data_IF_035441712418
#
_entry.id   IF_035441712418
#
_cell.length_a   1.000
_cell.length_b   1.000
_cell.length_c   1.000
_cell.angle_alpha   90.00
_cell.angle_beta   90.00
_cell.angle_gamma   90.00
#
_symmetry.space_group_name_H-M   'P 1'
#
loop_
_entity.id
_entity.type
_entity.pdbx_description
1 polymer ?
#
# COMPACT_ATOMS: atom_id res chain seq x y z
N UNK A 1 -20.68 -8.41 12.63
CA UNK A 1 -19.33 -8.32 14.23
C UNK A 1 -18.68 -8.96 13.34
N UNK A 2 -18.01 -9.96 13.15
CA UNK A 2 -16.42 -10.37 11.95
C UNK A 2 -16.58 -9.51 10.78
N UNK A 3 -17.46 -9.50 10.04
CA UNK A 3 -17.10 -8.74 8.67
C UNK A 3 -16.20 -7.11 9.21
N UNK A 4 -17.10 -6.59 10.19
CA UNK A 4 -16.80 -5.23 10.47
C UNK A 4 -15.36 -5.23 11.40
N UNK A 5 -15.36 -6.02 11.97
CA UNK A 5 -13.36 -6.26 12.11
C UNK A 5 -12.82 -6.47 11.13
N UNK A 6 -13.02 -7.61 9.99
CA UNK A 6 -12.01 -7.57 9.07
C UNK A 6 -12.02 -6.13 7.69
N UNK A 7 -13.51 -5.54 7.83
CA UNK A 7 -12.63 -4.35 7.50
C UNK A 7 -12.04 -3.18 7.92
N UNK A 8 -12.32 -3.18 8.93
CA UNK A 8 -11.34 -2.38 10.45
C UNK A 8 -9.89 -2.67 9.99
N UNK A 9 -9.60 -4.06 10.21
CA UNK A 9 -8.28 -4.29 9.65
C UNK A 9 -7.94 -4.12 8.40
N UNK A 10 -9.22 -3.92 7.45
CA UNK A 10 -8.42 -3.68 6.15
C UNK A 10 -7.94 -2.09 5.52
N UNK A 11 -8.65 -1.52 6.07
CA UNK A 11 -8.81 -0.04 6.46
C UNK A 11 -7.33 0.69 6.76
N UNK A 12 -6.98 -0.33 8.13
CA UNK A 12 -5.87 -0.27 8.81
C UNK A 12 -4.84 -0.35 8.17
N UNK A 13 -4.93 -1.50 7.15
CA UNK A 13 -3.61 -1.96 6.37
C UNK A 13 -3.73 -1.24 5.46
N UNK A 14 -5.00 -0.64 4.52
CA UNK A 14 -4.24 0.47 3.45
C UNK A 14 -3.93 1.60 4.03
N UNK A 15 -4.20 2.00 5.50
CA UNK A 15 -3.16 3.46 6.26
C UNK A 15 -2.12 2.63 6.65
N UNK A 16 -1.74 1.47 6.83
CA UNK A 16 -0.17 1.05 7.18
C UNK A 16 0.69 0.74 5.74
N UNK A 17 0.27 0.49 4.95
CA UNK A 17 0.91 -0.22 3.63
C UNK A 17 0.89 1.59 2.92
N UNK A 18 0.49 2.66 2.57
CA UNK A 18 0.41 4.16 2.37
C UNK A 18 1.05 5.30 3.33
N UNK A 19 0.74 5.01 4.57
CA UNK A 19 0.76 6.66 5.56
C UNK A 19 2.51 6.58 5.94
N UNK A 20 2.99 5.47 5.98
CA UNK A 20 4.36 5.71 6.92
C UNK A 20 5.34 5.95 5.91
N UNK A 21 5.80 5.13 4.94
CA UNK A 21 6.78 5.30 4.32
C UNK A 21 6.44 6.65 3.09
N UNK A 22 5.61 7.29 2.57
CA UNK A 22 4.86 8.55 1.90
C UNK A 22 5.21 9.39 2.91
N UNK A 23 4.52 9.27 4.22
CA UNK A 23 5.50 10.44 5.32
C UNK A 23 6.97 10.97 5.74
N UNK A 24 7.33 9.52 5.68
CA UNK A 24 9.36 9.60 5.45
C UNK A 24 9.72 9.86 4.32
N UNK A 25 9.32 9.75 3.05
CA UNK A 25 9.88 10.13 1.39
C UNK A 25 9.21 11.24 1.61
N UNK A 26 8.62 12.09 1.86
CA UNK A 26 7.91 13.72 2.14
C UNK A 26 9.12 14.69 2.63
N UNK A 27 9.36 13.51 4.49
CA UNK A 27 10.36 14.49 4.85
C UNK A 27 11.76 14.95 4.56
N UNK A 28 12.34 13.44 4.04
CA UNK A 28 13.10 13.41 2.64
C UNK A 28 13.65 14.27 1.70
N UNK A 29 12.25 14.57 0.94
CA UNK A 29 12.12 15.65 -0.19
C UNK A 29 12.41 17.00 0.10
N UNK A 30 11.82 17.16 1.82
CA UNK A 30 11.69 18.40 1.91
C UNK A 30 13.21 19.25 2.91
N UNK A 31 13.92 17.90 3.38
CA UNK A 31 15.34 17.84 3.63
C UNK A 31 16.40 18.07 2.46
N UNK A 32 15.82 17.63 1.26
CA UNK A 32 16.25 17.05 0.40
C UNK A 32 17.87 16.44 0.47
N UNK A 33 17.44 15.50 1.44
CA UNK A 33 18.78 14.00 2.12
C UNK A 33 18.17 12.87 2.27
N UNK A 34 18.58 12.06 1.49
CA UNK A 34 18.84 10.91 1.78
C UNK A 34 19.57 10.02 2.63
N UNK A 35 20.37 10.53 3.96
CA UNK A 35 21.49 9.91 4.21
C UNK A 35 20.93 8.08 4.22
N UNK A 36 22.19 7.27 4.43
CA UNK A 36 22.37 5.81 4.58
C UNK A 36 21.28 5.58 6.18
N UNK A 37 21.78 6.30 6.63
CA UNK A 37 20.72 5.83 7.78
C UNK A 37 19.33 6.14 8.27
N UNK A 38 18.71 7.42 7.11
CA UNK A 38 17.50 7.63 6.73
C UNK A 38 16.79 5.83 6.26
N UNK A 39 17.85 6.03 4.99
CA UNK A 39 17.69 4.96 4.36
C UNK A 39 17.20 3.31 4.91
N UNK A 40 18.17 3.49 5.83
CA UNK A 40 17.97 2.04 7.01
C UNK A 40 16.93 1.81 7.34
N UNK A 41 16.14 3.16 8.10
CA UNK A 41 15.20 3.11 8.43
C UNK A 41 14.17 3.07 7.87
N UNK A 42 14.04 3.89 6.87
CA UNK A 42 12.80 3.76 5.60
C UNK A 42 12.79 2.66 5.29
N UNK A 43 13.29 0.97 5.22
CA UNK A 43 13.48 -0.22 4.57
C UNK A 43 12.70 -0.61 5.99
N UNK A 44 12.70 -0.65 7.30
CA UNK A 44 11.94 -1.09 8.36
C UNK A 44 10.65 -0.86 8.29
N UNK A 45 10.12 0.60 7.54
CA UNK A 45 9.05 0.81 7.40
C UNK A 45 8.10 0.32 6.00
N UNK A 46 9.17 0.23 5.09
CA UNK A 46 8.66 -0.91 3.78
C UNK A 46 8.72 -2.27 3.96
N UNK A 47 8.67 -2.59 5.26
CA UNK A 47 8.82 -3.93 5.79
C UNK A 47 6.93 -3.86 6.68
N UNK A 48 6.96 -3.05 7.13
CA UNK A 48 5.44 -2.65 8.06
C UNK A 48 4.64 -2.71 6.83
N UNK A 49 4.97 -1.68 5.33
CA UNK A 49 3.99 -1.93 3.99
C UNK A 49 4.07 -3.10 3.95
N UNK A 50 4.62 -3.55 3.56
CA UNK A 50 4.54 -5.14 3.17
C UNK A 50 3.91 -6.61 4.18
N UNK A 51 3.89 -5.65 5.31
CA UNK A 51 2.86 -6.90 6.52
C UNK A 51 1.60 -6.19 6.01
N UNK A 52 1.50 -4.68 6.39
CA UNK A 52 -0.12 -4.24 6.14
C UNK A 52 -0.35 -4.89 4.92
N UNK A 53 0.10 -4.57 3.59
CA UNK A 53 -0.20 -4.90 2.10
C UNK A 53 -0.97 -6.48 2.17
N UNK A 54 -0.27 -7.43 3.02
CA UNK A 54 -1.02 -8.78 3.50
C UNK A 54 -1.84 -9.13 4.02
N UNK A 55 -1.84 -8.69 5.04
CA UNK A 55 -3.46 -7.90 6.06
C UNK A 55 -4.15 -7.36 5.16
N UNK A 56 -3.81 -6.56 4.68
CA UNK A 56 -4.97 -6.01 3.64
C UNK A 56 -5.89 -6.88 2.69
N UNK A 57 -4.56 -7.66 1.95
CA UNK A 57 -5.10 -8.61 1.05
C UNK A 57 -6.21 -10.17 1.40
N UNK A 58 -5.74 -10.40 3.12
CA UNK A 58 -6.45 -11.83 3.47
C UNK A 58 -7.57 -10.90 3.79
N UNK A 59 -7.74 -9.45 4.62
CA UNK A 59 -8.72 -8.94 5.42
C UNK A 59 -10.21 -9.14 3.61
N UNK A 60 -9.52 -8.54 3.07
CA UNK A 60 -10.01 -8.56 1.59
C UNK A 60 -10.82 -9.46 0.87
N UNK A 61 -9.57 -10.78 0.95
CA UNK A 61 -10.29 -11.86 0.34
C UNK A 61 -11.36 -12.46 1.03
N UNK A 62 -11.27 -12.22 2.43
CA UNK A 62 -12.48 -12.60 3.41
C UNK A 62 -13.58 -11.38 3.08
N UNK A 63 -13.88 -10.81 2.83
CA UNK A 63 -14.45 -9.44 2.99
C UNK A 63 -15.15 -10.01 1.69
N UNK A 64 -14.37 -10.50 0.72
CA UNK A 64 -14.98 -10.62 -0.58
C UNK A 64 -15.78 -12.10 -1.15
N UNK A 65 -15.11 -12.82 -0.34
CA UNK A 65 -16.09 -14.50 -0.05
C UNK A 65 -17.37 -13.93 1.06
N UNK A 66 -17.39 -13.13 1.39
CA UNK A 66 -18.73 -13.31 2.65
C UNK A 66 -19.10 -12.05 1.81
N UNK A 67 -19.19 -11.21 0.72
CA UNK A 67 -20.09 -10.49 -0.14
C UNK A 67 -20.57 -11.84 -1.56
N UNK A 68 -20.73 -12.46 -1.47
CA UNK A 68 -20.75 -13.77 -2.50
C UNK A 68 -20.21 -13.20 -3.84
N UNK A 69 -18.45 -12.95 -3.61
CA UNK A 69 -17.21 -12.48 -4.65
C UNK A 69 -18.13 -12.08 -5.59
N UNK A 70 -18.31 -10.15 -5.54
CA UNK A 70 -18.82 -9.67 -6.63
C UNK A 70 -18.13 -9.14 -7.68
N UNK A 71 -18.29 -8.80 -9.02
CA UNK A 71 -17.53 -8.70 -10.11
C UNK A 71 -16.62 -7.79 -10.06
N UNK A 72 -16.97 -6.65 -9.00
CA UNK A 72 -16.36 -5.17 -9.27
C UNK A 72 -15.07 -5.64 -9.21
N UNK A 73 -14.78 -6.51 -7.74
CA UNK A 73 -13.65 -6.60 -7.05
C UNK A 73 -12.72 -6.99 -7.31
N UNK A 74 -12.82 -7.08 -9.07
CA UNK A 74 -11.84 -8.49 -9.64
C UNK A 74 -10.43 -7.47 -10.25
N UNK A 75 -11.01 -6.49 -10.88
CA UNK A 75 -9.58 -5.13 -11.24
C UNK A 75 -9.07 -5.05 -10.02
N UNK A 76 -9.56 -4.91 -8.41
CA UNK A 76 -8.79 -4.93 -7.50
C UNK A 76 -8.04 -6.25 -6.78
N UNK A 77 -8.61 -7.01 -7.44
CA UNK A 77 -7.32 -8.41 -7.61
C UNK A 77 -6.09 -8.40 -8.46
N UNK A 78 -6.43 -7.80 -9.63
CA UNK A 78 -5.48 -8.02 -10.61
C UNK A 78 -4.95 -6.83 -10.19
N UNK A 79 -4.71 -5.85 -9.86
CA UNK A 79 -3.75 -4.65 -8.86
C UNK A 79 -3.28 -5.80 -8.13
N UNK A 80 -3.29 -6.38 -7.37
CA UNK A 80 -2.48 -7.36 -6.39
C UNK A 80 -1.16 -7.89 -6.94
N UNK A 81 -0.75 -8.33 -8.19
CA UNK A 81 0.39 -8.63 -8.28
C UNK A 81 1.14 -7.50 -9.09
N UNK A 82 0.46 -6.16 -9.29
CA UNK A 82 1.19 -4.94 -9.75
C UNK A 82 1.40 -4.42 -8.64
N UNK A 83 1.26 -4.28 -7.53
CA UNK A 83 1.38 -3.75 -5.89
C UNK A 83 2.53 -4.82 -5.39
N UNK A 84 2.63 -5.93 -5.80
CA UNK A 84 3.71 -6.69 -5.09
C UNK A 84 4.89 -6.42 -5.47
N UNK A 85 5.06 -6.18 -7.28
CA UNK A 85 6.08 -5.70 -8.50
C UNK A 85 6.33 -4.00 -7.25
N UNK A 86 5.41 -3.44 -7.35
CA UNK A 86 6.22 -2.03 -6.57
C UNK A 86 6.12 -2.08 -5.41
N UNK A 87 6.05 -2.66 -4.79
CA UNK A 87 6.73 -3.23 -3.31
C UNK A 87 8.16 -3.39 -3.72
N UNK A 88 8.48 -4.86 -4.19
CA UNK A 88 9.44 -5.02 -4.74
C UNK A 88 10.35 -3.90 -5.06
N UNK A 89 10.08 -2.93 -6.34
CA UNK A 89 11.24 -2.47 -6.41
C UNK A 89 11.30 -0.55 -5.34
N UNK A 90 10.15 -0.59 -4.68
CA UNK A 90 10.19 0.21 -3.36
C UNK A 90 11.11 -0.53 -2.49
N UNK A 91 11.33 -1.53 -2.17
CA UNK A 91 12.36 -1.87 -1.39
C UNK A 91 13.44 -1.68 -1.93
N UNK A 92 13.99 -1.71 -3.19
CA UNK A 92 14.91 -2.13 -4.03
C UNK A 92 15.59 -0.41 -4.13
N UNK A 93 15.04 0.30 -4.48
CA UNK A 93 15.46 1.61 -3.94
C UNK A 93 15.76 2.67 -3.20
N UNK A 94 15.79 2.04 -1.85
CA UNK A 94 16.27 2.35 -0.87
C UNK A 94 17.62 2.01 -0.71
N UNK A 95 18.51 1.09 -1.63
CA UNK A 95 19.35 0.78 -2.09
C UNK A 95 20.46 1.67 -3.09
N UNK A 96 19.36 2.69 -3.77
CA UNK A 96 19.90 3.50 -4.68
C UNK A 96 20.05 5.02 -4.39
N UNK A 97 21.50 5.22 -4.90
CA UNK A 97 21.64 6.74 -4.92
C UNK A 97 20.60 7.72 -5.49
N UNK A 98 19.99 7.37 -6.24
CA UNK A 98 18.58 8.02 -6.87
C UNK A 98 17.20 7.28 -6.25
N UNK A 99 17.49 7.78 -4.90
CA UNK A 99 16.32 7.15 -4.07
C UNK A 99 15.16 8.20 -4.20
N UNK A 100 15.00 9.51 -4.02
CA UNK A 100 14.28 10.29 -4.53
C UNK A 100 13.99 10.67 -5.19
N UNK A 101 14.36 10.43 -6.29
CA UNK A 101 13.96 10.51 -8.14
C UNK A 101 12.89 9.44 -8.06
N UNK A 102 13.59 8.32 -8.10
CA UNK A 102 13.14 6.89 -8.76
C UNK A 102 11.40 6.73 -7.57
N UNK A 103 11.41 7.02 -6.27
CA UNK A 103 10.55 7.08 -5.20
C UNK A 103 9.36 7.85 -5.89
N UNK A 104 9.75 9.33 -6.48
CA UNK A 104 8.40 10.05 -7.25
C UNK A 104 7.83 9.58 -7.91
N UNK A 105 8.30 8.46 -8.87
CA UNK A 105 7.00 7.71 -9.71
C UNK A 105 6.43 6.87 -9.24
N UNK A 106 6.97 6.18 -8.24
CA UNK A 106 6.47 4.96 -7.19
C UNK A 106 5.45 5.57 -6.79
N UNK A 107 5.36 6.80 -5.75
CA UNK A 107 4.61 7.41 -5.19
C UNK A 107 3.64 7.86 -5.99
N UNK A 108 3.77 8.53 -6.74
CA UNK A 108 2.67 9.02 -7.96
C UNK A 108 1.95 7.56 -8.42
N UNK A 109 2.39 6.88 -8.66
CA UNK A 109 1.69 5.46 -9.11
C UNK A 109 0.79 4.84 -7.97
N UNK A 110 1.57 4.74 -6.40
CA UNK A 110 0.55 4.55 -5.62
C UNK A 110 -0.85 5.59 -4.83
N UNK A 111 -0.25 6.18 -5.61
CA UNK A 111 -1.12 7.39 -4.96
C UNK A 111 -2.84 7.78 -5.91
N UNK A 112 -2.13 6.97 -7.19
CA UNK A 112 -3.46 6.79 -8.19
C UNK A 112 -3.89 5.31 -7.75
N UNK A 113 -3.01 4.39 -7.41
CA UNK A 113 -3.91 2.89 -7.04
C UNK A 113 -4.62 3.00 -5.50
N UNK A 114 -4.13 3.82 -4.58
CA UNK A 114 -4.87 4.32 -3.91
C UNK A 114 -5.89 4.38 -3.80
N UNK A 115 -6.50 5.72 -4.34
CA UNK A 115 -7.62 6.69 -4.40
C UNK A 115 -8.81 5.71 -5.20
N UNK A 116 -8.49 4.59 -6.43
CA UNK A 116 -9.11 3.39 -6.74
C UNK A 116 -9.49 2.81 -5.97
N UNK A 117 -8.30 2.07 -5.24
CA UNK A 117 -9.17 1.04 -3.92
C UNK A 117 -9.67 1.70 -3.09
N UNK A 118 -9.47 2.76 -2.65
CA UNK A 118 -10.50 3.69 -1.66
C UNK A 118 -11.99 3.67 -2.18
N UNK A 119 -12.09 3.90 -3.58
CA UNK A 119 -13.56 4.15 -4.42
C UNK A 119 -13.66 2.90 -4.46
N UNK A 120 -12.88 1.58 -4.84
CA UNK A 120 -14.01 0.31 -4.81
C UNK A 120 -14.63 0.23 -3.62
N UNK A 121 -13.49 0.29 -2.59
CA UNK A 121 -14.13 -0.03 -0.85
C UNK A 121 -15.32 0.25 -0.53
N UNK A 122 -15.32 1.94 -0.92
CA UNK A 122 -16.16 2.81 -0.52
C UNK A 122 -17.77 2.49 -1.15
N UNK A 123 -17.37 3.02 -2.64
CA UNK A 123 -18.49 3.20 -2.94
C UNK A 123 -19.35 1.94 -4.09
N UNK A 124 -19.06 0.35 -3.67
CA UNK A 124 -19.22 -0.55 -4.38
C UNK A 124 -19.85 -1.59 -3.41
N UNK A 125 -19.93 -1.55 -2.09
CA UNK A 125 -19.92 -2.96 -0.97
C UNK A 125 -21.77 -3.47 -1.72
N UNK A 126 -21.46 -4.43 -1.73
CA UNK A 126 -22.77 -5.38 -1.70
C UNK A 126 -22.73 -6.55 -0.90
N UNK A 127 -23.80 -6.92 -0.11
CA UNK A 127 -24.40 -7.85 1.15
C UNK A 127 -23.23 -8.63 1.80
#
# INVERSE_FOLDING_TARGET
MLYHVFLMIHILGLIGWGGLTTGAYYMMVIENEATIKMLTAYRRLVIIEVISLITMAISGLYMWIKLGMPNWVYPAFALAPLLAVGEFYHYRFTFSDKFLEKMRYLSVFYTIIALFLIYDMIFKPQL
#
